data_IF_860339481297
#
_entry.id   IF_860339481297
#
_cell.length_a   1.000
_cell.length_b   1.000
_cell.length_c   1.000
_cell.angle_alpha   90.00
_cell.angle_beta   90.00
_cell.angle_gamma   90.00
#
_symmetry.space_group_name_H-M   'P 1'
#
loop_
_entity.id
_entity.type
_entity.pdbx_description
1 polymer ?
#
# COMPACT_ATOMS: atom_id res chain seq x y z
N UNK A 1 -33.12 21.61 25.03
CA UNK A 1 -31.81 21.41 24.03
C UNK A 1 -31.29 19.55 24.32
N UNK A 2 -32.11 19.10 22.81
CA UNK A 2 -31.38 17.98 22.81
C UNK A 2 -30.06 17.36 22.70
N UNK A 3 -29.33 17.34 23.64
CA UNK A 3 -28.24 16.73 22.88
C UNK A 3 -27.71 15.97 21.55
N UNK A 4 -27.61 15.88 20.70
CA UNK A 4 -27.83 14.90 19.77
C UNK A 4 -26.36 14.18 20.03
N UNK A 5 -26.46 13.08 20.32
CA UNK A 5 -25.38 12.01 20.59
C UNK A 5 -24.88 11.68 18.85
N UNK A 6 -23.44 12.18 18.21
CA UNK A 6 -23.23 11.54 17.31
C UNK A 6 -23.18 10.42 16.96
N UNK A 7 -23.54 9.37 16.90
CA UNK A 7 -22.92 7.99 17.13
C UNK A 7 -21.12 7.88 16.34
N UNK A 8 -20.00 7.96 16.50
CA UNK A 8 -19.46 7.76 16.38
C UNK A 8 -19.41 6.16 15.81
N UNK A 9 -19.35 6.39 14.21
CA UNK A 9 -18.93 5.02 13.59
C UNK A 9 -18.23 4.27 13.59
N UNK A 10 -17.95 3.10 13.93
CA UNK A 10 -16.87 2.96 14.17
C UNK A 10 -15.96 2.50 13.16
N UNK A 11 -14.63 2.70 12.86
CA UNK A 11 -13.82 2.48 11.52
C UNK A 11 -14.20 1.25 10.96
N UNK A 12 -15.29 1.01 10.11
CA UNK A 12 -15.74 -0.25 8.74
C UNK A 12 -14.23 -0.74 8.42
N UNK A 13 -14.56 -2.26 8.74
CA UNK A 13 -13.75 -3.01 7.81
C UNK A 13 -13.02 -2.55 6.83
N UNK A 14 -11.76 -2.02 6.66
CA UNK A 14 -10.97 -1.62 5.45
C UNK A 14 -11.42 -2.66 3.81
N UNK A 15 -11.66 -3.96 3.97
CA UNK A 15 -12.19 -4.33 3.07
C UNK A 15 -13.37 -3.54 2.53
N UNK A 16 -14.61 -3.61 3.66
CA UNK A 16 -15.81 -2.82 2.90
C UNK A 16 -15.55 -1.74 2.37
N UNK A 17 -14.62 -0.57 3.00
CA UNK A 17 -14.36 0.51 2.37
C UNK A 17 -13.68 0.39 1.27
N UNK A 18 -13.03 -0.40 1.24
CA UNK A 18 -12.36 -0.48 -0.29
C UNK A 18 -13.24 -1.18 -1.53
N UNK A 19 -14.27 -2.16 -0.78
CA UNK A 19 -15.16 -2.98 -2.34
C UNK A 19 -16.37 -1.35 -1.93
N UNK A 20 -16.83 -0.80 -0.82
CA UNK A 20 -17.55 0.46 -1.41
C UNK A 20 -16.65 1.30 -2.48
N UNK A 21 -15.22 1.84 -2.17
CA UNK A 21 -14.63 2.55 -3.04
C UNK A 21 -14.62 1.84 -4.41
N UNK A 22 -14.48 1.08 -4.71
CA UNK A 22 -14.55 -0.06 -5.83
C UNK A 22 -15.86 -0.05 -6.80
N UNK A 23 -16.67 -0.25 -5.56
CA UNK A 23 -18.04 -0.25 -6.96
C UNK A 23 -18.90 0.10 -7.31
N UNK A 24 -18.88 -0.39 -8.64
CA UNK A 24 -19.36 -0.16 -10.04
C UNK A 24 -20.66 1.02 -9.64
N UNK A 25 -21.83 0.62 -8.64
CA UNK A 25 -22.58 2.10 -8.55
C UNK A 25 -22.36 2.58 -7.47
N UNK A 26 -20.96 2.93 -6.75
CA UNK A 26 -20.90 4.05 -5.73
C UNK A 26 -20.59 4.93 -6.91
N UNK A 27 -21.70 6.15 -5.96
CA UNK A 27 -21.98 7.46 -6.85
C UNK A 27 -20.76 8.33 -6.14
N UNK A 28 -20.05 8.12 -5.02
CA UNK A 28 -18.59 8.40 -4.58
C UNK A 28 -17.74 9.02 -5.66
N UNK A 29 -17.57 9.93 -7.00
CA UNK A 29 -16.57 10.25 -7.49
C UNK A 29 -15.59 10.60 -7.12
N UNK A 30 -15.32 10.72 -5.42
CA UNK A 30 -14.19 11.57 -4.56
C UNK A 30 -13.18 10.17 -4.68
N UNK A 31 -11.65 10.97 -5.37
CA UNK A 31 -10.74 10.20 -5.31
C UNK A 31 -10.07 9.90 -3.70
N UNK A 32 -10.24 9.08 -3.23
CA UNK A 32 -9.42 8.84 -2.08
C UNK A 32 -7.38 8.41 -2.30
N UNK A 33 -6.89 8.59 -1.11
CA UNK A 33 -5.38 8.31 -0.95
C UNK A 33 -5.34 7.40 0.05
N UNK A 34 -3.60 6.05 0.03
CA UNK A 34 -3.53 6.04 1.81
C UNK A 34 -2.00 5.97 1.28
N UNK A 35 -1.61 5.96 2.45
CA UNK A 35 -0.04 6.27 3.03
C UNK A 35 1.23 4.78 3.43
N UNK A 36 2.05 4.93 2.51
CA UNK A 36 2.56 4.44 3.55
C UNK A 36 3.69 5.34 4.74
N UNK A 37 4.21 4.59 6.46
CA UNK A 37 4.52 5.43 7.00
C UNK A 37 5.45 4.68 7.75
N UNK A 38 7.08 4.79 8.07
CA UNK A 38 8.44 4.64 7.95
C UNK A 38 7.75 3.96 9.35
N UNK A 39 8.24 2.93 10.17
CA UNK A 39 8.60 2.45 11.38
C UNK A 39 9.90 3.48 11.89
N UNK A 40 10.56 4.08 11.72
CA UNK A 40 11.56 4.62 12.14
C UNK A 40 10.68 5.49 13.18
N UNK A 41 11.31 5.61 14.30
CA UNK A 41 10.98 6.75 15.34
C UNK A 41 10.52 8.18 14.94
N UNK A 42 9.48 8.54 15.18
CA UNK A 42 8.94 9.50 15.25
C UNK A 42 7.52 9.50 15.45
N UNK A 43 8.15 10.02 16.84
CA UNK A 43 6.84 10.38 17.87
C UNK A 43 5.92 11.44 17.24
N UNK A 44 5.91 11.95 16.16
CA UNK A 44 4.96 12.97 16.01
C UNK A 44 4.24 12.58 14.74
N UNK A 45 4.18 11.39 14.70
CA UNK A 45 3.43 11.26 13.11
C UNK A 45 2.12 11.06 13.10
N UNK A 46 1.53 11.20 14.44
CA UNK A 46 0.20 10.93 14.49
C UNK A 46 -0.35 12.18 14.14
N UNK A 47 0.21 13.20 14.82
CA UNK A 47 0.14 14.77 14.39
C UNK A 47 -0.10 15.15 13.47
N UNK A 48 1.14 14.89 13.00
CA UNK A 48 1.51 15.04 11.50
C UNK A 48 0.72 14.10 10.59
N UNK A 49 0.21 13.61 10.50
CA UNK A 49 -0.94 12.57 9.61
C UNK A 49 -1.89 13.48 10.07
N UNK A 50 -2.73 14.10 11.22
CA UNK A 50 -3.93 14.83 11.78
C UNK A 50 -4.17 15.88 11.19
N UNK A 51 -2.84 16.48 10.63
CA UNK A 51 -2.71 17.60 9.54
C UNK A 51 -2.67 17.56 8.31
N UNK A 52 -3.10 16.77 7.43
CA UNK A 52 -3.02 16.16 6.60
C UNK A 52 -4.63 16.65 5.82
N UNK A 53 -4.62 16.83 4.65
CA UNK A 53 -6.53 17.89 4.53
C UNK A 53 -6.48 16.97 3.15
N UNK A 54 -7.18 16.23 2.36
CA UNK A 54 -8.19 15.39 3.41
C UNK A 54 -7.20 14.19 4.20
N UNK A 55 -8.03 13.43 4.59
CA UNK A 55 -7.67 12.25 5.83
C UNK A 55 -6.88 11.05 4.83
N UNK A 56 -6.06 10.01 5.30
CA UNK A 56 -5.99 9.08 4.27
C UNK A 56 -6.66 7.87 4.74
N UNK A 57 -7.78 6.90 4.28
CA UNK A 57 -8.34 5.89 3.99
C UNK A 57 -7.77 4.50 4.91
N UNK A 58 -6.45 4.74 4.73
CA UNK A 58 -5.64 3.77 5.87
C UNK A 58 -3.84 4.36 5.93
N UNK A 59 -3.32 3.77 7.10
CA UNK A 59 -1.84 3.73 6.67
C UNK A 59 -1.15 2.91 6.67
N UNK A 60 -0.09 2.54 5.64
CA UNK A 60 0.60 1.31 5.70
C UNK A 60 1.94 1.29 5.75
N UNK A 61 2.00 0.04 7.05
CA UNK A 61 3.36 0.00 7.55
C UNK A 61 4.41 -1.03 7.37
N UNK A 62 5.79 -0.57 6.38
CA UNK A 62 6.56 -1.36 6.21
C UNK A 62 7.16 -2.79 7.37
N UNK A 63 7.24 -3.85 6.36
CA UNK A 63 8.19 -5.09 7.08
C UNK A 63 9.41 -4.53 7.32
N UNK A 64 10.08 -4.19 7.81
CA UNK A 64 12.17 -4.06 7.92
C UNK A 64 12.77 -5.06 8.21
N UNK A 65 12.99 -6.04 7.14
CA UNK A 65 13.75 -7.19 7.43
C UNK A 65 13.39 -7.96 8.71
N UNK A 66 14.06 -8.76 8.58
CA UNK A 66 14.48 -10.30 10.00
C UNK A 66 14.72 -9.32 11.48
N UNK A 67 15.23 -8.13 11.06
CA UNK A 67 15.16 -8.07 12.45
C UNK A 67 13.87 -7.92 13.34
N UNK A 68 13.02 -7.73 12.85
CA UNK A 68 11.66 -7.91 13.31
C UNK A 68 11.38 -9.26 14.10
N UNK A 69 11.63 -10.28 13.49
CA UNK A 69 11.56 -11.74 14.58
C UNK A 69 12.40 -12.04 15.63
N UNK A 70 13.43 -10.90 16.22
CA UNK A 70 13.94 -11.11 17.27
C UNK A 70 12.60 -10.28 18.26
N UNK A 71 11.93 -10.23 18.02
CA UNK A 71 10.45 -9.85 18.98
C UNK A 71 9.41 -10.95 18.94
N UNK A 72 10.20 -12.08 19.16
CA UNK A 72 9.05 -13.99 19.06
C UNK A 72 8.75 -13.66 20.30
N UNK A 73 9.30 -13.05 21.53
CA UNK A 73 9.08 -13.70 22.86
C UNK A 73 7.05 -12.42 23.02
N UNK A 74 7.57 -11.56 22.46
CA UNK A 74 6.32 -10.29 22.20
C UNK A 74 6.86 -9.47 21.13
N UNK A 75 5.88 -9.70 19.88
CA UNK A 75 5.30 -9.22 18.63
C UNK A 75 4.76 -7.85 19.10
N UNK A 76 4.11 -7.59 20.24
CA UNK A 76 3.66 -6.66 20.76
C UNK A 76 4.78 -5.28 20.76
N UNK A 77 5.85 -5.77 21.17
CA UNK A 77 7.27 -4.89 21.03
C UNK A 77 7.70 -4.52 20.05
N UNK A 78 7.48 -4.83 19.19
CA UNK A 78 7.82 -4.89 17.47
C UNK A 78 7.45 -3.43 16.87
N UNK A 79 8.61 -2.40 16.53
CA UNK A 79 8.09 -0.82 16.20
C UNK A 79 6.75 -1.18 15.11
N UNK A 80 6.76 -2.00 14.27
CA UNK A 80 5.77 -1.78 13.42
C UNK A 80 4.16 -2.35 14.20
N UNK A 81 3.78 -2.95 14.86
CA UNK A 81 2.93 -3.42 15.50
C UNK A 81 2.59 -2.60 16.81
N UNK A 82 3.69 -1.74 17.01
CA UNK A 82 3.67 -0.49 18.42
C UNK A 82 3.08 0.76 17.80
N UNK A 83 3.76 0.88 16.28
CA UNK A 83 2.62 1.98 15.92
C UNK A 83 1.45 1.64 15.18
N UNK A 84 1.23 0.85 14.84
CA UNK A 84 0.15 -0.12 14.66
C UNK A 84 -1.22 0.18 15.36
N UNK A 85 -1.09 0.04 16.61
CA UNK A 85 -1.64 0.01 17.68
C UNK A 85 -2.29 1.72 18.16
N UNK A 86 -0.93 2.06 18.26
CA UNK A 86 -0.72 3.90 18.35
C UNK A 86 -1.66 4.62 16.84
N UNK A 87 -1.72 4.31 15.50
CA UNK A 87 -2.79 4.55 14.61
C UNK A 87 -3.95 4.08 15.19
N UNK A 88 -3.97 2.77 15.54
CA UNK A 88 -5.62 2.19 15.53
C UNK A 88 -5.95 2.99 16.63
N UNK A 89 -5.59 3.45 17.66
CA UNK A 89 -6.01 4.03 18.51
C UNK A 89 -6.58 5.63 18.11
N UNK A 90 -6.11 6.17 17.44
CA UNK A 90 -5.80 7.57 16.23
C UNK A 90 -6.95 7.29 15.56
N UNK A 91 -7.79 6.00 15.55
CA UNK A 91 -8.68 5.63 14.31
C UNK A 91 -8.26 5.68 12.62
N UNK A 92 -7.30 5.22 12.42
CA UNK A 92 -6.54 5.39 11.22
C UNK A 92 -6.84 3.74 10.87
N UNK A 93 -7.00 3.17 9.92
CA UNK A 93 -6.93 1.48 9.56
C UNK A 93 -5.48 1.42 9.06
N UNK A 94 -5.13 0.42 9.56
CA UNK A 94 -3.64 -0.08 9.38
C UNK A 94 -3.89 -1.41 8.25
N UNK A 95 -2.79 -1.00 7.37
CA UNK A 95 -2.34 -2.76 6.37
C UNK A 95 -0.93 -2.60 7.00
N UNK A 96 -0.72 -3.81 7.57
CA UNK A 96 0.57 -3.89 7.78
C UNK A 96 1.43 -5.00 7.06
N UNK A 97 2.60 -4.95 6.24
CA UNK A 97 3.28 -5.21 5.43
C UNK A 97 3.88 -6.82 6.88
N UNK A 98 3.76 -8.02 5.56
CA UNK A 98 4.25 -9.55 6.30
C UNK A 98 4.86 -10.35 5.15
N UNK A 99 6.70 -10.23 6.00
CA UNK A 99 7.56 -10.81 5.08
C UNK A 99 7.50 -12.43 4.95
N UNK A 100 7.70 -13.06 3.74
CA UNK A 100 7.89 -14.50 4.03
C UNK A 100 9.18 -14.99 4.61
N UNK A 101 10.49 -13.80 4.39
CA UNK A 101 11.59 -14.54 4.68
C UNK A 101 11.53 -14.96 6.35
N UNK A 102 11.51 -16.31 6.29
CA UNK A 102 12.09 -16.78 7.69
C UNK A 102 11.05 -17.24 8.39
N UNK A 103 10.05 -16.65 7.89
CA UNK A 103 8.56 -16.64 8.68
C UNK A 103 8.16 -18.13 9.07
N UNK A 104 7.54 -18.37 10.22
CA UNK A 104 6.87 -19.75 10.68
C UNK A 104 5.52 -19.37 10.62
N UNK A 105 4.67 -20.93 10.53
CA UNK A 105 3.29 -20.87 10.76
C UNK A 105 3.06 -20.77 12.78
N UNK A 106 3.80 -20.75 13.29
CA UNK A 106 3.61 -20.28 14.75
C UNK A 106 3.94 -18.85 14.88
N UNK A 107 5.24 -18.15 14.33
CA UNK A 107 4.79 -16.44 14.33
C UNK A 107 3.87 -15.85 13.45
N UNK A 108 2.91 -16.47 12.41
CA UNK A 108 2.25 -16.09 12.16
C UNK A 108 0.97 -15.61 13.03
N UNK A 109 0.84 -16.97 13.63
CA UNK A 109 -0.19 -16.91 14.68
C UNK A 109 0.11 -16.47 15.89
N UNK A 110 0.95 -16.20 16.28
CA UNK A 110 1.75 -15.26 17.83
C UNK A 110 1.70 -13.52 17.03
N UNK A 111 2.02 -13.27 16.07
CA UNK A 111 1.15 -12.21 15.28
C UNK A 111 -0.39 -11.67 15.06
N UNK A 112 -0.97 -12.49 14.53
CA UNK A 112 -2.58 -12.71 14.73
C UNK A 112 -3.02 -12.25 16.05
N UNK A 113 -2.63 -13.62 16.89
CA UNK A 113 -3.22 -13.09 18.15
C UNK A 113 -3.11 -11.87 18.86
N UNK A 114 -1.76 -10.55 18.73
CA UNK A 114 -2.12 -9.14 18.79
C UNK A 114 -3.00 -8.89 19.04
N UNK A 115 -3.85 -9.56 17.89
CA UNK A 115 -5.24 -8.43 17.61
C UNK A 115 -4.83 -7.06 16.72
N UNK A 116 -4.09 -7.33 16.43
CA UNK A 116 -3.10 -5.70 15.75
C UNK A 116 -2.82 -5.87 14.20
N UNK A 117 -3.20 -7.03 13.95
CA UNK A 117 -3.14 -6.99 12.57
C UNK A 117 -4.64 -7.57 11.75
N UNK A 118 -5.20 -6.85 11.03
CA UNK A 118 -6.48 -6.85 10.68
C UNK A 118 -6.23 -6.96 8.99
N UNK A 119 -5.56 -6.42 8.82
CA UNK A 119 -5.03 -6.08 7.55
C UNK A 119 -3.61 -6.38 6.82
N UNK A 120 -3.44 -6.87 5.74
CA UNK A 120 -2.06 -7.27 5.80
C UNK A 120 -1.36 -6.96 4.44
N UNK A 121 -0.33 -6.43 3.85
CA UNK A 121 -0.25 -6.94 2.59
C UNK A 121 1.26 -7.54 2.30
N UNK A 122 1.07 -8.74 1.88
CA UNK A 122 1.91 -9.92 1.88
C UNK A 122 3.21 -9.39 1.14
N UNK A 123 4.12 -9.44 1.87
CA UNK A 123 5.45 -9.45 0.37
C UNK A 123 6.37 -10.78 0.32
N UNK A 124 7.10 -10.95 -0.52
CA UNK A 124 8.07 -12.25 -0.58
C UNK A 124 9.28 -11.75 0.21
N UNK A 125 9.71 -10.83 0.28
CA UNK A 125 10.96 -10.34 0.56
C UNK A 125 12.16 -10.53 -0.44
N UNK A 126 13.25 -9.48 -0.10
CA UNK A 126 14.41 -9.45 -1.01
C UNK A 126 15.15 -10.82 -1.62
N UNK A 127 15.26 -11.66 0.07
CA UNK A 127 15.85 -12.67 -0.19
C UNK A 127 15.04 -13.90 0.63
N UNK A 128 15.37 -15.00 -0.19
CA UNK A 128 14.75 -16.37 0.22
C UNK A 128 15.35 -17.45 0.54
N UNK A 129 15.25 -17.63 1.52
CA UNK A 129 15.59 -18.67 2.24
C UNK A 129 15.12 -20.36 1.78
N UNK A 130 16.10 -21.04 0.66
CA UNK A 130 15.44 -22.16 -0.13
C UNK A 130 14.80 -23.33 1.27
N UNK A 131 15.12 -22.89 2.32
CA UNK A 131 14.68 -24.44 3.30
C UNK A 131 13.22 -23.47 4.70
N UNK A 132 12.92 -21.93 4.11
CA UNK A 132 11.82 -21.23 4.85
C UNK A 132 10.91 -21.89 4.62
N UNK A 133 9.44 -21.80 5.65
CA UNK A 133 8.30 -22.22 4.95
C UNK A 133 7.63 -21.76 3.59
N UNK A 134 7.71 -20.08 3.93
CA UNK A 134 6.76 -19.54 2.87
C UNK A 134 7.68 -19.12 1.98
N UNK A 135 7.85 -19.82 0.88
CA UNK A 135 9.12 -19.31 0.13
C UNK A 135 8.55 -18.40 -1.67
N UNK A 136 7.48 -17.98 -1.39
CA UNK A 136 6.67 -17.36 -2.07
C UNK A 136 5.67 -16.88 -1.38
N UNK A 137 4.98 -15.51 -1.99
CA UNK A 137 3.88 -15.03 -0.94
C UNK A 137 2.66 -15.48 -1.65
N UNK A 138 2.12 -16.14 -2.12
CA UNK A 138 0.79 -16.99 -2.60
C UNK A 138 0.95 -18.05 -1.28
N UNK A 139 2.30 -19.07 -0.82
CA UNK A 139 2.35 -19.63 0.12
C UNK A 139 1.56 -19.59 1.34
N UNK A 140 2.45 -17.62 2.03
CA UNK A 140 1.42 -17.29 3.13
C UNK A 140 0.46 -16.83 2.88
N UNK A 141 -0.19 -16.27 1.34
CA UNK A 141 -1.98 -16.18 0.96
C UNK A 141 -2.71 -16.98 1.49
N UNK A 142 -1.99 -18.31 0.80
CA UNK A 142 -2.91 -19.47 0.99
C UNK A 142 -2.91 -19.92 2.32
N UNK A 143 -1.53 -20.07 3.16
CA UNK A 143 -2.34 -20.14 4.88
C UNK A 143 -2.72 -19.34 5.43
N UNK A 144 -3.07 -18.29 5.57
CA UNK A 144 -4.09 -16.84 6.00
C UNK A 144 -4.94 -17.41 5.89
N UNK A 145 -5.66 -17.46 4.55
CA UNK A 145 -6.66 -18.07 4.11
C UNK A 145 -6.99 -19.50 4.77
N UNK A 146 -6.73 -20.46 5.82
CA UNK A 146 -6.84 -21.59 5.74
C UNK A 146 -7.00 -21.44 7.43
N UNK A 147 -6.52 -20.73 7.65
CA UNK A 147 -5.90 -20.41 9.66
C UNK A 147 -7.28 -19.65 9.83
N UNK A 148 -7.88 -20.73 10.62
CA UNK A 148 -9.48 -20.27 11.56
C UNK A 148 -9.11 -18.70 12.21
N UNK A 149 -10.02 -17.83 11.74
CA UNK A 149 -10.15 -16.82 12.51
C UNK A 149 -10.05 -16.94 14.19
N UNK A 150 -9.30 -17.06 15.17
CA UNK A 150 -9.51 -17.14 16.48
C UNK A 150 -10.24 -15.67 17.40
N UNK A 151 -11.41 -15.81 17.14
CA UNK A 151 -11.72 -14.37 17.81
C UNK A 151 -11.80 -14.61 19.26
N UNK A 152 -10.48 -13.61 20.20
CA UNK A 152 -10.09 -13.31 21.04
C UNK A 152 -11.52 -12.85 21.81
N UNK A 153 -13.03 -12.95 21.94
CA UNK A 153 -13.16 -12.41 22.61
C UNK A 153 -14.30 -13.28 22.55
N UNK A 154 -14.64 -14.07 23.09
CA UNK A 154 -15.84 -15.30 22.95
C UNK A 154 -17.32 -14.99 22.52
N UNK A 155 -17.19 -14.13 21.40
CA UNK A 155 -18.43 -13.72 21.10
C UNK A 155 -18.83 -14.56 19.63
N UNK A 156 -20.35 -15.26 18.86
CA UNK A 156 -20.56 -15.61 17.83
C UNK A 156 -20.62 -14.53 16.68
N UNK A 157 -19.64 -13.69 16.81
CA UNK A 157 -19.36 -12.60 15.34
C UNK A 157 -18.82 -13.16 14.52
N UNK A 158 -19.26 -13.10 12.91
CA UNK A 158 -18.73 -13.54 12.12
C UNK A 158 -17.06 -13.00 12.10
N UNK A 159 -16.55 -14.19 12.03
CA UNK A 159 -15.20 -13.82 12.37
C UNK A 159 -14.39 -12.69 11.15
N UNK A 160 -14.07 -11.59 11.60
CA UNK A 160 -13.99 -10.53 10.20
C UNK A 160 -12.82 -11.23 9.46
N UNK A 161 -13.14 -11.98 8.30
CA UNK A 161 -12.11 -12.30 7.34
C UNK A 161 -10.73 -11.13 7.01
N UNK A 162 -9.56 -11.77 7.42
CA UNK A 162 -8.47 -10.96 7.07
C UNK A 162 -8.62 -10.08 5.61
N UNK A 163 -8.04 -8.86 5.84
CA UNK A 163 -8.21 -8.29 4.34
C UNK A 163 -6.25 -8.21 4.04
N UNK A 164 -6.29 -8.98 2.60
CA UNK A 164 -4.93 -9.32 2.07
C UNK A 164 -4.83 -8.57 0.70
N UNK A 165 -3.74 -7.42 0.97
CA UNK A 165 -2.88 -6.76 -0.59
C UNK A 165 -1.58 -7.56 -0.89
N UNK A 166 -1.75 -7.58 -1.92
CA UNK A 166 -0.68 -8.43 -2.94
C UNK A 166 0.42 -7.57 -3.62
N UNK A 167 1.58 -7.72 -3.86
CA UNK A 167 2.54 -6.67 -4.73
C UNK A 167 2.16 -6.74 -5.83
N UNK A 168 2.25 -5.86 -6.81
CA UNK A 168 2.14 -5.90 -8.50
C UNK A 168 3.23 -5.16 -8.95
N UNK A 169 3.79 -5.45 -10.26
CA UNK A 169 5.16 -5.07 -10.04
C UNK A 169 4.75 -4.12 -12.09
N UNK A 170 4.29 -3.18 -12.26
CA UNK A 170 3.86 -2.46 -13.66
C UNK A 170 5.05 -2.59 -14.46
N UNK A 171 6.43 -2.54 -14.37
CA UNK A 171 7.49 -2.54 -15.25
C UNK A 171 8.21 -3.90 -15.11
N UNK A 172 7.57 -4.92 -14.41
CA UNK A 172 8.20 -6.14 -14.10
C UNK A 172 9.09 -6.40 -12.37
N UNK A 173 9.03 -7.46 -12.40
CA UNK A 173 9.80 -8.03 -11.28
C UNK A 173 11.20 -8.76 -11.69
N UNK A 174 12.40 -7.99 -11.27
CA UNK A 174 13.37 -8.63 -11.75
C UNK A 174 14.05 -9.94 -11.41
N UNK A 175 12.60 -10.86 -10.70
CA UNK A 175 13.36 -12.06 -11.04
C UNK A 175 11.96 -12.94 -11.63
N UNK A 176 11.28 -12.24 -12.25
CA UNK A 176 10.16 -12.68 -13.30
C UNK A 176 11.14 -13.07 -14.99
N UNK A 177 10.52 -14.46 -15.26
CA UNK A 177 11.32 -14.89 -16.47
C UNK A 177 10.37 -13.87 -17.43
N UNK A 178 9.42 -13.52 -17.25
CA UNK A 178 9.04 -12.41 -18.20
C UNK A 178 7.68 -12.33 -17.76
N UNK A 179 7.45 -10.94 -18.28
CA UNK A 179 5.90 -9.88 -17.80
C UNK A 179 4.91 -10.93 -17.61
N UNK A 180 4.81 -12.23 -18.82
CA UNK A 180 3.47 -12.79 -18.52
C UNK A 180 3.55 -13.98 -17.26
N UNK A 181 4.80 -14.50 -17.25
CA UNK A 181 5.01 -14.82 -15.47
C UNK A 181 4.55 -14.51 -14.27
N UNK A 182 4.66 -13.01 -15.08
CA UNK A 182 4.22 -12.04 -13.57
C UNK A 182 3.16 -11.91 -13.49
N UNK A 183 2.03 -12.09 -14.35
CA UNK A 183 0.88 -11.57 -14.26
C UNK A 183 0.18 -13.01 -14.05
N UNK A 184 0.46 -14.18 -14.50
CA UNK A 184 0.54 -15.32 -14.11
C UNK A 184 0.67 -15.31 -12.58
N UNK A 185 1.66 -15.37 -12.07
CA UNK A 185 1.87 -15.54 -10.57
C UNK A 185 1.02 -14.37 -9.68
N UNK A 186 0.92 -13.57 -10.45
CA UNK A 186 -0.30 -12.47 -9.74
C UNK A 186 -1.68 -13.22 -10.06
N UNK A 187 -2.27 -13.41 -10.98
CA UNK A 187 -3.45 -14.35 -11.07
C UNK A 187 -3.83 -15.56 -10.15
N UNK A 188 -2.51 -15.91 -9.28
CA UNK A 188 -2.56 -17.38 -8.43
C UNK A 188 -2.89 -16.59 -7.28
N UNK A 189 -2.02 -15.64 -6.43
CA UNK A 189 -2.30 -14.71 -5.59
C UNK A 189 -3.89 -14.40 -5.49
N UNK A 190 -4.48 -14.17 -6.71
CA UNK A 190 -5.85 -13.59 -6.60
C UNK A 190 -6.71 -14.71 -6.52
N UNK A 191 -6.45 -15.70 -6.96
CA UNK A 191 -7.26 -17.27 -6.88
C UNK A 191 -7.15 -18.03 -5.26
N UNK A 192 -6.18 -17.57 -5.12
CA UNK A 192 -6.01 -17.87 -3.09
C UNK A 192 -6.76 -16.57 -2.32
N UNK A 193 -7.44 -15.60 -2.37
CA UNK A 193 -8.20 -14.70 -2.03
C UNK A 193 -7.25 -13.61 -2.01
N UNK A 194 -6.55 -12.78 -2.39
CA UNK A 194 -5.97 -11.20 -2.33
C UNK A 194 -6.94 -10.34 -2.50
N UNK A 195 -7.53 -9.63 -1.98
CA UNK A 195 -8.00 -8.77 -1.82
C UNK A 195 -8.49 -7.41 -2.45
N UNK A 196 -7.00 -7.19 -2.96
CA UNK A 196 -6.21 -5.52 -3.18
C UNK A 196 -4.84 -5.97 -4.15
N UNK A 197 -4.87 -4.92 -5.04
CA UNK A 197 -3.29 -4.72 -5.07
C UNK A 197 -2.62 -3.32 -5.01
N UNK A 198 -1.55 -3.74 -4.56
CA UNK A 198 -0.58 -2.53 -4.81
C UNK A 198 0.24 -2.17 -5.71
N UNK A 199 0.77 -1.52 -6.38
CA UNK A 199 1.70 -1.17 -7.00
C UNK A 199 2.97 -0.87 -6.41
N UNK A 200 3.97 -1.84 -7.16
CA UNK A 200 5.81 -0.55 -7.11
C UNK A 200 5.55 0.40 -7.62
N UNK A 201 6.40 1.33 -7.12
CA UNK A 201 6.23 2.53 -7.45
C UNK A 201 6.29 3.10 -9.14
N UNK A 202 5.58 3.99 -9.11
CA UNK A 202 5.23 4.39 -10.40
C UNK A 202 5.85 5.91 -10.54
N UNK A 203 6.28 6.30 -11.94
CA UNK A 203 6.53 7.50 -11.88
C UNK A 203 5.71 8.14 -13.62
N UNK A 204 4.52 7.37 -13.80
CA UNK A 204 3.91 7.97 -15.04
C UNK A 204 2.54 6.82 -15.16
N UNK A 205 1.63 7.21 -15.55
CA UNK A 205 0.28 6.70 -15.54
C UNK A 205 -0.22 5.83 -16.88
N UNK A 206 0.52 6.25 -17.71
CA UNK A 206 0.96 5.30 -18.91
C UNK A 206 1.02 3.75 -18.60
N UNK A 207 2.49 3.52 -18.11
CA UNK A 207 3.00 2.50 -17.16
C UNK A 207 1.87 1.59 -16.32
N UNK A 208 0.98 2.86 -15.71
CA UNK A 208 -0.18 1.97 -14.90
C UNK A 208 -1.27 1.37 -15.66
N UNK A 209 -2.07 1.81 -16.35
CA UNK A 209 -3.05 1.80 -17.41
C UNK A 209 -2.46 0.49 -18.06
N UNK A 210 -1.44 0.20 -18.71
CA UNK A 210 -0.80 -0.75 -19.60
C UNK A 210 -0.74 -2.06 -18.79
N UNK A 211 -0.14 -1.64 -17.10
CA UNK A 211 -0.30 -2.68 -16.43
C UNK A 211 -1.26 -3.24 -16.09
N UNK A 212 -2.71 -2.18 -15.78
CA UNK A 212 -3.92 -3.03 -15.76
C UNK A 212 -4.59 -3.42 -16.69
N UNK A 213 -4.58 -3.00 -17.64
CA UNK A 213 -5.21 -3.59 -18.76
C UNK A 213 -4.75 -5.00 -18.83
N UNK A 214 -3.50 -5.30 -19.08
CA UNK A 214 -2.45 -6.51 -18.90
C UNK A 214 -3.07 -7.75 -17.55
N UNK A 215 -3.38 -6.61 -16.77
CA UNK A 215 -4.53 -7.89 -15.35
C UNK A 215 -5.38 -8.41 -15.73
N UNK A 216 -6.36 -7.03 -16.15
CA UNK A 216 -8.05 -7.15 -16.54
C UNK A 216 -8.08 -8.49 -17.83
N UNK A 217 -6.95 -8.26 -18.54
CA UNK A 217 -6.78 -9.31 -20.22
C UNK A 217 -6.72 -10.82 -19.53
N UNK A 218 -6.22 -10.86 -18.31
CA UNK A 218 -5.62 -12.22 -17.49
C UNK A 218 -7.34 -12.72 -16.38
N UNK A 219 -8.17 -12.00 -16.71
CA UNK A 219 -9.12 -12.04 -15.60
C UNK A 219 -8.89 -11.23 -13.91
N UNK A 220 -7.73 -10.74 -13.87
CA UNK A 220 -7.90 -10.18 -12.50
C UNK A 220 -8.71 -9.02 -12.81
N UNK A 221 -9.59 -8.92 -11.64
CA UNK A 221 -10.99 -8.37 -11.24
C UNK A 221 -10.87 -7.44 -9.86
N UNK A 222 -9.87 -7.74 -8.96
CA UNK A 222 -9.73 -6.94 -7.86
C UNK A 222 -9.23 -5.84 -8.27
N UNK A 223 -9.45 -4.39 -7.02
CA UNK A 223 -8.78 -3.32 -7.32
C UNK A 223 -7.42 -3.53 -7.30
N UNK A 224 -6.62 -2.75 -8.25
CA UNK A 224 -5.51 -2.37 -8.06
C UNK A 224 -5.07 -0.53 -7.76
N UNK A 225 -4.20 -0.46 -6.98
CA UNK A 225 -3.89 0.75 -6.50
C UNK A 225 -3.04 1.18 -6.84
N UNK A 226 -2.86 2.17 -7.71
CA UNK A 226 -1.36 2.93 -8.19
C UNK A 226 -0.48 2.79 -6.72
N UNK A 227 0.84 2.74 -6.64
CA UNK A 227 1.54 3.41 -6.13
C UNK A 227 2.80 4.19 -6.16
N UNK A 228 2.77 5.30 -5.73
CA UNK A 228 3.75 6.66 -6.22
C UNK A 228 4.77 7.03 -5.03
N UNK A 229 5.73 6.89 -5.09
CA UNK A 229 7.00 7.43 -4.39
C UNK A 229 7.27 8.82 -4.87
N UNK A 230 7.06 10.14 -3.80
CA UNK A 230 7.50 11.23 -3.88
C UNK A 230 8.97 11.72 -3.22
N UNK A 231 10.15 11.96 -4.45
CA UNK A 231 11.22 12.03 -4.45
C UNK A 231 11.80 13.57 -3.54
N UNK A 232 12.30 13.60 -2.61
CA UNK A 232 12.97 15.09 -2.46
C UNK A 232 14.29 15.69 -2.90
N UNK A 233 14.24 14.72 -3.30
CA UNK A 233 16.19 15.04 -4.15
C UNK A 233 15.97 14.32 -5.33
N UNK A 234 17.15 14.59 -6.60
CA UNK A 234 17.46 13.78 -7.67
C UNK A 234 18.33 13.17 -7.09
N UNK A 235 18.68 12.65 -6.15
CA UNK A 235 19.75 11.95 -5.63
C UNK A 235 19.17 10.73 -4.86
N UNK A 236 18.13 10.91 -4.06
CA UNK A 236 16.74 10.15 -3.29
C UNK A 236 16.01 9.40 -4.54
N UNK A 237 15.76 9.49 -5.45
CA UNK A 237 15.59 9.36 -6.67
C UNK A 237 16.65 8.09 -7.56
N UNK A 238 17.08 8.68 -7.52
CA UNK A 238 18.60 7.34 -8.15
C UNK A 238 18.52 6.49 -6.83
N UNK A 239 18.72 6.59 -5.69
CA UNK A 239 18.80 5.43 -4.22
C UNK A 239 17.15 4.74 -4.33
N UNK A 240 16.18 5.10 -4.80
CA UNK A 240 15.04 4.49 -5.11
C UNK A 240 14.72 3.46 -6.48
N UNK A 241 15.39 3.82 -7.31
CA UNK A 241 15.73 3.34 -8.89
C UNK A 241 16.23 1.91 -8.75
N UNK A 242 17.71 2.52 -7.60
CA UNK A 242 18.34 1.47 -7.17
C UNK A 242 17.99 0.28 -6.22
N UNK A 243 17.49 0.71 -5.44
CA UNK A 243 16.41 -0.05 -4.27
C UNK A 243 15.38 -1.23 -5.32
N UNK A 244 14.55 -0.48 -5.69
CA UNK A 244 13.50 -1.01 -6.24
C UNK A 244 13.86 -1.54 -7.91
N UNK A 245 14.87 -1.31 -8.26
CA UNK A 245 15.18 -1.68 -9.58
C UNK A 245 14.42 -1.99 -10.68
N UNK A 246 13.86 -0.10 -10.73
CA UNK A 246 12.58 0.42 -11.59
C UNK A 246 13.67 0.77 -13.03
N UNK A 247 12.68 0.83 -13.61
CA UNK A 247 13.92 1.56 -15.49
C UNK A 247 12.81 2.40 -15.49
N UNK A 248 12.95 3.83 -15.15
CA UNK A 248 12.45 4.74 -15.64
C UNK A 248 11.68 4.92 -17.53
N UNK A 249 10.50 5.34 -18.30
CA UNK A 249 10.58 5.00 -19.36
C UNK A 249 11.55 6.83 -19.49
N UNK A 250 11.75 6.77 -21.00
CA UNK A 250 13.10 7.48 -21.40
C UNK A 250 12.21 9.13 -21.20
N UNK A 251 11.00 9.47 -21.81
CA UNK A 251 10.60 10.80 -21.56
C UNK A 251 10.88 10.99 -19.72
N UNK A 252 10.26 10.18 -19.03
CA UNK A 252 10.32 10.33 -17.42
C UNK A 252 11.74 10.75 -17.14
N UNK A 253 12.82 9.90 -17.03
CA UNK A 253 14.20 9.98 -17.09
C UNK A 253 14.67 11.05 -17.58
N UNK A 254 14.61 11.88 -18.75
CA UNK A 254 14.36 12.72 -19.26
C UNK A 254 14.42 14.15 -18.58
N UNK A 255 12.61 14.31 -18.22
CA UNK A 255 12.12 15.19 -17.16
C UNK A 255 12.93 15.08 -16.42
N UNK A 256 13.37 14.24 -15.40
CA UNK A 256 13.83 14.22 -13.80
C UNK A 256 15.65 14.47 -13.81
N UNK A 257 16.60 14.24 -15.03
CA UNK A 257 17.40 14.14 -15.30
C UNK A 257 17.94 16.07 -15.74
N UNK A 258 17.08 16.51 -16.43
CA UNK A 258 16.37 18.04 -16.42
C UNK A 258 17.20 19.16 -15.20
N UNK A 259 16.37 18.33 -14.03
CA UNK A 259 16.29 18.82 -12.93
C UNK A 259 17.31 17.95 -11.72
N UNK A 260 18.46 17.83 -12.28
CA UNK A 260 19.01 16.69 -11.27
C UNK A 260 20.32 18.04 -11.21
N UNK A 261 20.58 19.28 -11.32
CA UNK A 261 21.47 20.12 -10.83
C UNK A 261 20.56 21.40 -9.86
N UNK A 262 19.22 20.96 -9.60
CA UNK A 262 18.33 22.07 -8.62
C UNK A 262 18.49 21.92 -7.53
N UNK A 263 18.59 23.31 -7.02
CA UNK A 263 17.97 23.75 -5.69
C UNK A 263 17.44 22.71 -5.37
N UNK A 264 17.12 22.31 -3.97
CA UNK A 264 16.16 21.54 -2.67
C UNK A 264 14.88 22.45 -3.15
N UNK A 265 14.65 23.67 -3.44
CA UNK A 265 13.52 23.76 -3.15
C UNK A 265 12.68 24.09 -4.76
N UNK A 266 13.45 23.99 -5.73
CA UNK A 266 13.13 24.27 -7.42
C UNK A 266 12.97 22.57 -7.73
N UNK A 267 14.05 21.66 -6.79
CA UNK A 267 13.89 20.01 -7.14
C UNK A 267 12.25 19.49 -6.88
N UNK A 268 12.14 20.48 -5.65
CA UNK A 268 10.81 19.92 -5.00
C UNK A 268 9.56 20.42 -5.70
N UNK A 269 9.71 22.04 -5.83
CA UNK A 269 8.40 22.76 -6.98
C UNK A 269 8.34 21.73 -8.28
N UNK A 270 9.29 20.77 -8.83
CA UNK A 270 9.06 20.56 -10.06
C UNK A 270 8.74 18.91 -9.69
N UNK A 271 9.26 18.26 -8.27
CA UNK A 271 7.92 17.11 -7.82
C UNK A 271 6.77 17.29 -7.68
N UNK A 272 6.29 18.34 -6.83
CA UNK A 272 5.13 18.75 -6.70
C UNK A 272 4.29 18.98 -8.41
N UNK A 273 4.55 19.44 -9.01
CA UNK A 273 4.08 19.67 -10.18
C UNK A 273 3.89 18.43 -11.05
N UNK A 274 5.11 17.63 -11.14
CA UNK A 274 5.17 16.92 -12.01
C UNK A 274 4.12 15.24 -11.43
N UNK A 275 4.48 15.28 -10.10
CA UNK A 275 3.21 14.23 -9.15
C UNK A 275 1.70 14.00 -9.59
N UNK A 276 1.52 15.69 -9.45
CA UNK A 276 0.29 16.00 -9.37
C UNK A 276 -0.17 16.18 -10.95
N UNK A 277 0.42 16.29 -11.83
CA UNK A 277 0.28 15.59 -13.76
C UNK A 277 0.24 14.30 -13.58
N UNK A 278 0.47 13.35 -13.09
CA UNK A 278 0.61 12.33 -12.81
C UNK A 278 -0.91 11.87 -12.60
N UNK A 279 -0.89 12.00 -10.76
CA UNK A 279 -2.20 11.87 -10.30
C UNK A 279 -3.40 12.28 -11.13
N UNK A 280 -3.53 13.38 -11.81
CA UNK A 280 -4.61 13.74 -12.22
C UNK A 280 -5.06 12.91 -13.43
N UNK A 281 -4.10 12.22 -14.83
CA UNK A 281 -4.03 11.29 -15.20
C UNK A 281 -4.30 10.25 -15.12
N UNK A 282 -3.77 9.58 -13.94
CA UNK A 282 -4.70 8.36 -12.76
C UNK A 282 -6.44 8.92 -12.74
N UNK A 283 -6.51 9.37 -12.36
CA UNK A 283 -7.85 9.86 -11.37
C UNK A 283 -8.85 10.72 -12.64
N UNK A 284 -8.32 10.76 -13.94
CA UNK A 284 -9.12 11.16 -15.09
C UNK A 284 -9.74 10.15 -15.38
N UNK A 285 -11.50 10.06 -15.36
CA UNK A 285 -12.30 9.41 -15.94
C UNK A 285 -11.96 9.21 -17.85
N UNK A 286 -11.81 10.04 -18.31
CA UNK A 286 -11.24 9.91 -19.46
C UNK A 286 -10.25 9.11 -19.91
N UNK A 287 -9.00 8.74 -18.97
CA UNK A 287 -7.86 8.03 -19.67
C UNK A 287 -8.30 6.76 -18.66
N UNK A 288 -9.46 6.64 -17.87
CA UNK A 288 -9.60 5.92 -17.08
C UNK A 288 -10.97 5.54 -17.46
N UNK A 289 -10.91 3.93 -18.03
CA UNK A 289 -12.40 3.12 -18.61
C UNK A 289 -13.70 3.57 -17.46
N UNK A 290 -14.95 4.07 -17.68
CA UNK A 290 -15.97 4.28 -17.17
C UNK A 290 -15.48 3.17 -16.34
N UNK A 291 -15.74 1.83 -17.00
CA UNK A 291 -15.86 0.48 -15.96
C UNK A 291 -14.51 -0.24 -14.98
N UNK A 292 -13.70 0.84 -15.13
CA UNK A 292 -12.47 0.89 -13.92
C UNK A 292 -11.37 1.81 -13.66
N UNK A 293 -12.71 2.93 -13.05
CA UNK A 293 -12.47 4.12 -12.68
C UNK A 293 -10.98 3.71 -11.57
N UNK A 294 -9.75 4.88 -11.28
CA UNK A 294 -8.78 4.62 -10.38
C UNK A 294 -9.13 5.79 -9.27
N UNK A 295 -9.84 5.13 -8.03
CA UNK A 295 -10.20 5.74 -7.33
C UNK A 295 -9.13 5.72 -6.28
N UNK A 296 -8.44 4.73 -5.79
CA UNK A 296 -7.43 5.22 -4.70
C UNK A 296 -6.18 5.02 -5.25
N UNK A 297 -5.00 6.28 -5.17
CA UNK A 297 -3.84 6.06 -5.20
C UNK A 297 -2.75 5.94 -3.44
N UNK A 298 -1.82 5.75 -3.86
CA UNK A 298 -1.21 5.14 -3.00
C UNK A 298 0.13 5.62 -2.32
N UNK A 299 0.46 6.57 -1.55
CA UNK A 299 1.74 7.26 -1.48
C UNK A 299 2.97 6.86 -0.79
N UNK A 300 3.85 6.29 -0.53
CA UNK A 300 5.23 6.08 -0.31
C UNK A 300 5.91 7.11 -0.13
N UNK A 301 6.00 7.79 0.96
CA UNK A 301 6.07 8.48 1.74
C UNK A 301 7.87 9.12 2.33
N UNK A 302 7.98 8.00 3.38
CA UNK A 302 9.28 7.65 4.09
C UNK A 302 8.80 8.78 5.19
N UNK A 303 7.68 9.27 5.55
CA UNK A 303 7.52 10.32 6.57
C UNK A 303 7.63 11.57 5.90
N UNK A 304 7.63 11.81 4.56
CA UNK A 304 7.67 13.05 4.15
C UNK A 304 6.46 13.24 3.70
N UNK A 305 5.16 14.05 4.79
CA UNK A 305 4.04 14.48 4.39
C UNK A 305 3.95 15.84 4.05
N UNK A 306 4.85 16.93 4.61
CA UNK A 306 4.77 18.52 3.56
C UNK A 306 4.81 17.81 2.52
N UNK A 307 5.47 17.39 1.81
CA UNK A 307 5.70 17.06 0.49
C UNK A 307 4.23 16.27 -0.34
N UNK A 308 4.15 15.49 0.24
CA UNK A 308 2.62 14.77 0.29
C UNK A 308 1.52 16.25 0.17
N UNK A 309 1.37 17.03 1.17
CA UNK A 309 0.25 17.86 1.10
C UNK A 309 0.68 18.39 0.00
N UNK A 310 1.51 19.18 0.04
CA UNK A 310 1.00 19.88 -1.67
C UNK A 310 1.05 19.11 -2.50
N UNK A 311 1.16 17.97 -2.92
CA UNK A 311 0.57 17.76 -4.21
C UNK A 311 -0.78 16.92 -3.68
N UNK A 312 -1.09 17.10 -2.30
CA UNK A 312 -2.82 17.05 -2.35
C UNK A 312 -3.35 17.99 -2.97
N UNK A 313 -2.79 19.28 -2.25
CA UNK A 313 -3.52 20.45 -2.58
C UNK A 313 -3.47 20.83 -4.18
N UNK A 314 -2.58 20.73 -5.02
CA UNK A 314 -2.83 20.63 -6.20
C UNK A 314 -3.62 19.86 -7.15
N UNK A 315 -4.04 18.87 -6.48
CA UNK A 315 -4.85 17.53 -7.26
C UNK A 315 -6.34 17.68 -6.97
N UNK A 316 -6.86 18.21 -5.57
CA UNK A 316 -8.15 18.47 -4.99
C UNK A 316 -8.37 16.93 -4.64
N UNK A 317 -8.36 16.30 -3.96
CA UNK A 317 -8.66 15.63 -3.50
C UNK A 317 -10.31 15.91 -2.60
N UNK A 318 -11.47 14.92 -3.29
CA UNK A 318 -12.49 15.82 -2.67
C UNK A 318 -13.08 14.45 -1.49
#
# INVERSE_FOLDING_TARGET
>A
MEVTTTQTQGAGNLRDQLQQIFHPASATRSAAFSVEISTKDDTAIIERLRGLSPQPIFCSLPWVSDANLRYEDDFTRMPSLRLAGQLQQAQYPVVSHLSCYNLTEQQVQKILATGLVRNLFIVRGDTVNPTQRFTHSFDLVDYLRRVPAEDSAGGTATASRLTIGVGGYPQGHHQSRSPTDEIRHLAEKVALGADFLLTQTLYDAASFFHYRDRCRAAGISIPIVPGIYLPHSYRQLQTMLGFTRVTLPPSVRDAFEAHAGDTPEEFEAFVVEYFSGVVRELLDPIETSIDDPVKLVHFFTFNNLSLLQKVLDRVKFE
#
